data_IF_884154362284
#
_entry.id   IF_884154362284
#
_cell.length_a   1.000
_cell.length_b   1.000
_cell.length_c   1.000
_cell.angle_alpha   90.00
_cell.angle_beta   90.00
_cell.angle_gamma   90.00
#
_symmetry.space_group_name_H-M   'P 1'
#
loop_
_entity.id
_entity.type
_entity.pdbx_description
1 polymer ?
#
# COMPACT_ATOMS: atom_id res chain seq x y z
N UNK A 1 -5.43 -15.86 -4.06
CA UNK A 1 -4.55 -14.47 -3.98
C UNK A 1 -3.79 -14.29 -2.51
N UNK A 2 -4.78 -14.25 -1.85
CA UNK A 2 -3.41 -14.43 -0.33
C UNK A 2 -2.80 -15.74 -0.81
N UNK A 3 -1.20 -15.98 -0.51
CA UNK A 3 -0.31 -15.07 0.69
C UNK A 3 0.60 -13.69 -0.43
N UNK A 4 0.17 -14.01 -2.07
CA UNK A 4 0.58 -13.03 -2.76
C UNK A 4 0.36 -11.39 -2.42
N UNK A 5 -0.97 -10.93 -1.96
CA UNK A 5 -1.30 -9.74 -1.93
C UNK A 5 -0.26 -9.21 -0.38
N UNK A 6 -0.20 -9.89 0.57
CA UNK A 6 0.89 -9.77 1.96
C UNK A 6 1.98 -9.63 1.21
N UNK A 7 2.46 -10.33 0.98
CA UNK A 7 4.28 -10.40 0.22
C UNK A 7 4.51 -8.82 -0.61
N UNK A 8 3.45 -8.38 -1.20
CA UNK A 8 4.21 -7.27 -2.29
C UNK A 8 3.74 -6.26 -1.66
N UNK A 9 2.98 -6.16 -0.34
CA UNK A 9 2.38 -4.91 0.47
C UNK A 9 3.69 -5.29 1.58
N UNK A 10 4.30 -6.34 1.91
CA UNK A 10 5.08 -6.10 3.11
C UNK A 10 6.21 -5.29 1.79
N UNK A 11 6.74 -5.87 0.94
CA UNK A 11 7.78 -5.63 0.25
C UNK A 11 7.73 -3.98 -0.29
N UNK A 12 6.70 -3.61 -0.38
CA UNK A 12 6.47 -2.04 -0.41
C UNK A 12 6.80 -1.41 0.40
N UNK A 13 6.48 -1.59 2.19
CA UNK A 13 6.06 -0.84 3.23
C UNK A 13 7.69 -1.14 3.48
N UNK A 14 8.26 -1.83 3.45
CA UNK A 14 9.83 -2.57 3.59
C UNK A 14 10.83 -1.13 2.97
N UNK A 15 10.45 -0.97 1.62
CA UNK A 15 11.53 0.00 1.17
C UNK A 15 10.89 1.18 1.61
N UNK A 16 10.35 1.98 2.12
CA UNK A 16 9.71 3.43 2.51
C UNK A 16 10.97 3.59 3.64
N UNK A 17 11.56 4.81 3.69
CA UNK A 17 11.83 5.80 4.32
C UNK A 17 10.95 6.11 5.40
N UNK A 18 11.80 6.77 6.88
CA UNK A 18 10.80 7.45 7.93
C UNK A 18 10.49 8.45 7.07
N UNK A 19 10.95 9.43 6.83
CA UNK A 19 10.36 10.60 5.88
C UNK A 19 9.63 10.53 5.32
N UNK A 20 9.08 9.27 4.17
CA UNK A 20 8.49 9.42 3.00
C UNK A 20 6.88 9.00 4.06
N UNK A 21 6.73 8.31 5.62
CA UNK A 21 5.89 7.87 6.00
C UNK A 21 5.54 9.09 6.80
N UNK A 22 6.50 10.18 7.23
CA UNK A 22 5.95 10.89 8.35
C UNK A 22 5.31 12.64 7.15
N UNK A 23 5.81 12.36 5.72
CA UNK A 23 5.24 13.14 5.22
C UNK A 23 3.04 13.79 5.08
N UNK A 24 2.99 14.63 5.55
CA UNK A 24 1.85 14.92 5.62
C UNK A 24 0.60 14.69 4.53
N UNK A 25 1.42 14.08 3.41
CA UNK A 25 0.45 13.43 2.48
C UNK A 25 0.79 11.65 2.20
N UNK A 26 1.51 11.07 2.78
CA UNK A 26 2.05 10.13 2.95
C UNK A 26 0.37 9.36 3.15
N UNK A 27 -0.32 9.35 3.51
CA UNK A 27 -1.58 8.16 3.51
C UNK A 27 -2.51 8.37 2.24
N UNK A 28 -2.16 9.35 1.37
CA UNK A 28 -2.82 9.51 0.37
C UNK A 28 -2.01 8.81 -0.36
N UNK A 29 -0.39 8.97 -0.69
CA UNK A 29 0.42 8.48 -1.32
C UNK A 29 0.51 6.78 -1.36
N UNK A 30 0.90 6.47 -0.03
CA UNK A 30 1.41 4.77 0.96
C UNK A 30 -0.24 4.12 -0.11
N UNK A 31 -2.10 4.70 -0.17
CA UNK A 31 -3.35 4.00 0.22
C UNK A 31 -2.51 4.07 -2.02
N UNK A 32 -2.48 4.96 -2.84
CA UNK A 32 -2.62 4.69 -4.05
C UNK A 32 -1.36 3.62 -4.76
N UNK A 33 -0.48 4.10 -3.96
CA UNK A 33 0.83 2.77 -4.02
C UNK A 33 0.87 1.34 -3.28
N UNK A 34 -0.32 0.91 -2.93
CA UNK A 34 -0.65 -0.24 -2.38
C UNK A 34 -1.71 -0.43 -3.06
N UNK A 35 -2.50 0.31 -3.40
CA UNK A 35 -3.97 -0.27 -4.18
C UNK A 35 -2.89 -0.62 -5.88
N UNK A 36 -2.58 -0.34 -6.35
CA UNK A 36 -1.58 -0.35 -7.72
C UNK A 36 -0.86 -1.42 -7.19
N UNK A 37 -0.24 -1.81 -6.24
CA UNK A 37 0.90 -2.98 -6.00
C UNK A 37 -0.35 -4.48 -6.13
N UNK A 38 -1.26 -4.42 -5.66
CA UNK A 38 -2.91 -5.29 -5.32
C UNK A 38 -3.18 -5.53 -6.86
N UNK A 39 -3.67 -4.53 -7.31
CA UNK A 39 -4.01 -4.59 -9.00
C UNK A 39 -3.58 -5.66 -9.51
N UNK A 40 -1.82 -5.27 -9.37
CA UNK A 40 -0.72 -5.75 -10.68
C UNK A 40 -1.11 -7.24 -9.93
N UNK A 41 -1.04 -7.65 -8.90
CA UNK A 41 -1.03 -9.06 -8.25
C UNK A 41 -2.76 -10.34 -8.42
N UNK A 42 -3.58 -9.31 -8.55
CA UNK A 42 -4.95 -9.65 -9.01
C UNK A 42 -5.30 -9.71 -9.89
N UNK A 43 -4.86 -8.93 -11.30
CA UNK A 43 -4.77 -9.59 -12.03
C UNK A 43 -5.62 -8.60 -13.14
N UNK A 44 -5.61 -7.04 -12.38
CA UNK A 44 -5.47 -5.87 -13.47
C UNK A 44 -7.15 -5.50 -13.37
N UNK A 45 -7.59 -4.33 -12.59
CA UNK A 45 -9.60 -3.68 -12.75
C UNK A 45 -10.03 -4.53 -11.69
N UNK A 46 -9.57 -5.07 -10.79
CA UNK A 46 -10.49 -6.28 -9.82
C UNK A 46 -10.11 -5.75 -9.00
N UNK A 47 -9.38 -4.57 -8.53
CA UNK A 47 -9.25 -3.96 -7.28
C UNK A 47 -9.89 -2.33 -7.15
N UNK A 48 -11.35 -2.36 -6.94
CA UNK A 48 -11.88 -1.08 -7.09
C UNK A 48 -11.21 -0.17 -6.00
N UNK A 49 -11.03 -0.37 -4.58
CA UNK A 49 -10.52 0.72 -3.66
C UNK A 49 -9.50 -0.29 -2.46
N UNK A 50 -8.44 0.25 -2.01
CA UNK A 50 -8.08 0.09 -0.58
C UNK A 50 -8.34 1.01 0.80
N UNK A 51 -8.79 0.40 1.20
CA UNK A 51 -9.34 1.32 2.71
C UNK A 51 -8.32 0.61 3.63
N UNK A 52 -7.38 1.73 4.23
CA UNK A 52 -6.88 2.06 4.85
C UNK A 52 -7.46 2.42 6.38
N UNK A 53 -7.65 1.27 7.57
CA UNK A 53 -8.61 1.24 8.87
C UNK A 53 -7.85 2.48 9.39
N UNK A 54 -6.45 2.47 9.74
CA UNK A 54 -5.70 3.20 10.94
C UNK A 54 -4.54 2.94 10.09
N UNK A 55 -3.79 4.36 10.44
CA UNK A 55 -2.43 4.64 9.58
C UNK A 55 -1.88 5.53 11.12
N UNK A 56 -0.90 5.09 11.80
CA UNK A 56 -0.30 5.83 13.23
C UNK A 56 1.39 5.94 12.67
N UNK A 57 1.82 6.97 12.99
CA UNK A 57 2.74 7.77 12.61
C UNK A 57 3.18 8.16 14.09
N UNK A 58 4.48 7.75 14.43
CA UNK A 58 5.08 8.25 16.09
C UNK A 58 5.62 9.81 15.77
#
# INVERSE_FOLDING_TARGET
LMPRVVDVLNTYLQSLSIAEVEDPSALLTLRSQMRRRVDLVVGGDRVHDLLVMEFVVN
#
